data_IF_711592646894
#
_entry.id   IF_711592646894
#
_cell.length_a   1.000
_cell.length_b   1.000
_cell.length_c   1.000
_cell.angle_alpha   90.00
_cell.angle_beta   90.00
_cell.angle_gamma   90.00
#
_symmetry.space_group_name_H-M   'P 1'
#
loop_
_entity.id
_entity.type
_entity.pdbx_description
1 polymer ?
#
# COMPACT_ATOMS: atom_id res chain seq x y z
N UNK A 1 -72.49 51.17 -1.19
CA UNK A 1 -72.53 49.86 -2.89
C UNK A 1 -71.46 50.15 -3.62
N UNK A 2 -70.38 49.41 -3.82
CA UNK A 2 -69.39 49.89 -5.31
C UNK A 2 -68.67 49.08 -4.72
N UNK A 3 -68.99 47.81 -5.39
CA UNK A 3 -67.42 46.74 -5.68
C UNK A 3 -66.23 47.56 -6.36
N UNK A 4 -64.97 47.87 -5.62
CA UNK A 4 -63.62 48.04 -6.27
C UNK A 4 -63.16 46.55 -5.96
N UNK A 5 -62.91 46.24 -7.71
CA UNK A 5 -62.11 45.05 -8.34
C UNK A 5 -60.50 45.16 -7.99
N UNK A 6 -60.10 44.50 -7.59
CA UNK A 6 -58.41 44.62 -7.36
C UNK A 6 -58.08 43.78 -8.43
N UNK A 7 -56.90 44.11 -9.19
CA UNK A 7 -56.17 43.43 -10.66
C UNK A 7 -55.05 43.30 -9.46
N UNK A 8 -54.55 41.73 -9.78
CA UNK A 8 -54.00 41.02 -9.53
C UNK A 8 -53.37 40.82 -10.35
N UNK A 9 -52.36 41.28 -10.57
CA UNK A 9 -51.08 41.18 -12.14
C UNK A 9 -50.15 39.92 -11.32
N UNK A 10 -50.41 38.86 -12.33
CA UNK A 10 -49.15 37.91 -12.41
C UNK A 10 -48.13 37.99 -12.59
N UNK A 11 -46.85 37.91 -11.82
CA UNK A 11 -45.45 38.06 -11.84
C UNK A 11 -45.10 37.01 -12.49
N UNK A 12 -45.06 37.07 -14.02
CA UNK A 12 -44.37 35.02 -14.49
C UNK A 12 -42.81 35.39 -14.10
N UNK A 13 -42.17 34.38 -13.16
CA UNK A 13 -40.91 34.66 -12.93
C UNK A 13 -40.40 33.66 -14.00
N UNK A 14 -39.36 34.34 -15.13
CA UNK A 14 -39.00 33.26 -16.08
C UNK A 14 -37.59 32.42 -14.87
N UNK A 15 -38.05 31.23 -14.47
CA UNK A 15 -36.65 30.48 -14.32
C UNK A 15 -36.07 30.06 -14.99
N UNK A 16 -34.67 30.85 -15.51
CA UNK A 16 -33.98 30.48 -15.87
C UNK A 16 -33.31 29.02 -16.12
N UNK A 17 -33.56 27.91 -16.67
CA UNK A 17 -32.88 26.55 -16.60
C UNK A 17 -31.74 26.54 -17.00
N UNK A 18 -31.25 27.00 -16.09
CA UNK A 18 -29.58 26.72 -15.57
C UNK A 18 -28.87 24.85 -16.67
N UNK A 19 -28.93 24.66 -17.75
CA UNK A 19 -28.47 23.46 -17.49
C UNK A 19 -27.50 22.80 -16.81
N UNK A 20 -27.98 21.59 -15.80
CA UNK A 20 -27.03 20.92 -15.34
C UNK A 20 -26.40 20.25 -16.55
N UNK A 21 -25.77 20.16 -16.67
CA UNK A 21 -24.52 18.95 -17.69
C UNK A 21 -24.34 18.02 -16.75
N UNK A 22 -25.31 16.91 -16.69
CA UNK A 22 -24.94 15.89 -16.45
C UNK A 22 -23.70 15.54 -17.05
N UNK A 23 -22.17 15.23 -16.20
CA UNK A 23 -21.32 14.95 -16.22
C UNK A 23 -21.57 13.23 -16.21
N UNK A 24 -22.14 12.36 -17.39
CA UNK A 24 -22.25 11.23 -17.11
C UNK A 24 -20.83 10.43 -16.47
N UNK A 25 -20.54 10.30 -15.22
CA UNK A 25 -19.66 8.94 -15.18
C UNK A 25 -19.65 8.10 -16.61
N UNK A 26 -18.83 8.39 -16.79
CA UNK A 26 -18.67 7.37 -18.00
C UNK A 26 -17.67 5.85 -17.41
N UNK A 27 -18.67 5.33 -16.61
CA UNK A 27 -18.00 4.17 -16.63
C UNK A 27 -17.37 3.32 -17.41
N UNK A 28 -15.82 2.87 -17.21
CA UNK A 28 -15.66 1.97 -18.44
C UNK A 28 -16.05 0.75 -18.48
N UNK A 29 -15.97 0.92 -20.03
CA UNK A 29 -16.64 0.11 -20.74
C UNK A 29 -16.38 -1.46 -20.95
N UNK A 30 -17.26 -2.77 -20.62
CA UNK A 30 -16.92 -3.56 -20.04
C UNK A 30 -15.79 -4.25 -21.43
N UNK A 31 -14.65 -4.98 -20.88
CA UNK A 31 -13.40 -5.46 -22.39
C UNK A 31 -14.35 -6.25 -23.08
N UNK A 32 -15.43 -6.65 -22.94
CA UNK A 32 -16.17 -7.60 -23.97
C UNK A 32 -16.45 -7.05 -25.16
N UNK A 33 -16.81 -5.75 -24.86
CA UNK A 33 -17.45 -4.63 -26.12
C UNK A 33 -16.30 -3.96 -26.43
N UNK A 34 -14.87 -4.02 -25.92
CA UNK A 34 -13.67 -3.76 -26.59
C UNK A 34 -13.04 -3.72 -27.63
N UNK A 35 -12.22 -3.07 -28.54
CA UNK A 35 -11.38 -3.73 -29.47
C UNK A 35 -10.07 -4.42 -29.13
N UNK A 36 -9.15 -5.61 -29.37
CA UNK A 36 -8.07 -5.85 -29.28
C UNK A 36 -7.11 -5.04 -28.46
N UNK A 37 -7.32 -3.80 -29.55
CA UNK A 37 -5.96 -2.76 -29.51
C UNK A 37 -6.40 -1.76 -28.28
N UNK A 38 -7.36 -1.59 -27.42
CA UNK A 38 -8.00 -1.22 -26.38
C UNK A 38 -7.69 -1.92 -25.58
N UNK A 39 -7.90 -2.93 -25.28
CA UNK A 39 -7.61 -4.52 -24.49
C UNK A 39 -6.24 -4.14 -23.99
N UNK A 40 -5.59 -4.32 -24.91
CA UNK A 40 -4.18 -4.32 -24.71
C UNK A 40 -3.18 -3.11 -24.52
N UNK A 41 -3.54 -1.74 -24.65
CA UNK A 41 -3.72 -0.53 -24.22
C UNK A 41 -3.75 -0.44 -22.84
N UNK A 42 -4.94 -0.68 -22.29
CA UNK A 42 -5.02 -0.69 -20.92
C UNK A 42 -4.10 -1.93 -20.59
N UNK A 43 -4.02 -3.33 -20.64
CA UNK A 43 -3.37 -4.35 -20.20
C UNK A 43 -2.01 -3.87 -20.00
N UNK A 44 -1.10 -3.13 -20.67
CA UNK A 44 -0.25 -2.83 -21.07
C UNK A 44 0.44 -1.49 -20.33
N UNK A 45 -0.67 -0.64 -19.94
CA UNK A 45 -0.31 0.61 -19.17
C UNK A 45 0.60 0.33 -18.26
N UNK A 46 -0.05 -0.66 -17.14
CA UNK A 46 0.90 -0.84 -15.99
C UNK A 46 1.45 -2.28 -16.19
N UNK A 47 2.57 -2.56 -16.23
CA UNK A 47 2.66 -4.16 -16.88
C UNK A 47 4.41 -4.33 -16.46
N UNK A 48 4.58 -5.58 -15.81
CA UNK A 48 6.11 -6.06 -15.84
C UNK A 48 7.06 -6.37 -16.42
N UNK A 49 7.98 -6.04 -16.92
CA UNK A 49 9.02 -6.07 -17.88
C UNK A 49 10.22 -6.77 -17.54
N UNK A 50 11.55 -7.09 -17.28
CA UNK A 50 11.84 -7.41 -16.97
C UNK A 50 12.76 -8.08 -15.55
N UNK A 51 12.67 -9.71 -15.01
CA UNK A 51 12.88 -9.71 -14.00
C UNK A 51 14.37 -9.37 -13.83
N UNK A 52 13.77 -9.02 -12.28
CA UNK A 52 15.81 -8.42 -11.71
C UNK A 52 16.17 -9.55 -10.51
N UNK A 53 15.73 -10.80 -10.73
CA UNK A 53 16.01 -11.34 -9.56
C UNK A 53 17.67 -11.64 -9.35
N UNK A 54 18.28 -11.65 -8.95
CA UNK A 54 19.57 -11.24 -8.57
C UNK A 54 20.10 -13.11 -8.56
N UNK A 55 21.23 -13.07 -8.94
CA UNK A 55 22.01 -14.84 -9.04
C UNK A 55 21.73 -15.45 -7.58
N UNK A 56 22.48 -14.68 -6.72
CA UNK A 56 22.58 -14.80 -4.89
C UNK A 56 22.27 -13.79 -4.06
N UNK A 57 22.47 -13.55 -2.71
CA UNK A 57 21.79 -13.01 -2.16
C UNK A 57 23.08 -11.69 -1.60
N UNK A 58 23.21 -10.76 -0.43
CA UNK A 58 24.23 -10.60 0.13
C UNK A 58 24.65 -11.87 0.90
N UNK A 59 26.15 -11.96 1.08
CA UNK A 59 27.07 -12.87 1.96
C UNK A 59 26.43 -14.24 1.75
N UNK A 60 25.88 -14.56 0.25
CA UNK A 60 25.31 -15.90 0.31
C UNK A 60 24.29 -16.28 0.35
N UNK A 61 23.47 -15.38 0.85
CA UNK A 61 22.33 -15.74 1.30
C UNK A 61 21.40 -16.56 0.73
N UNK A 62 20.51 -17.37 0.81
CA UNK A 62 19.74 -18.17 -0.42
C UNK A 62 18.44 -17.59 -0.53
N UNK A 63 18.18 -17.01 0.70
CA UNK A 63 16.24 -15.85 0.31
C UNK A 63 16.39 -14.66 0.89
N UNK A 64 15.84 -13.66 0.43
CA UNK A 64 15.66 -12.59 1.05
C UNK A 64 13.92 -12.45 1.44
N UNK A 65 14.36 -11.82 2.80
CA UNK A 65 12.77 -11.53 3.47
C UNK A 65 13.01 -10.23 3.66
N UNK A 66 11.70 -9.45 3.07
CA UNK A 66 10.82 -8.14 3.43
C UNK A 66 9.58 -8.33 4.28
N UNK A 67 9.89 -8.23 5.52
CA UNK A 67 9.03 -7.79 6.27
C UNK A 67 8.32 -6.46 6.26
N UNK A 68 7.08 -5.97 6.18
CA UNK A 68 6.47 -5.34 5.92
C UNK A 68 5.75 -4.37 6.76
N UNK A 69 5.13 -3.51 7.27
CA UNK A 69 4.33 -3.11 7.77
C UNK A 69 3.16 -1.66 7.07
N UNK A 70 1.56 -1.84 6.73
CA UNK A 70 1.66 -0.56 6.42
C UNK A 70 0.43 -0.25 7.24
N UNK A 71 0.92 1.13 8.07
CA UNK A 71 0.58 1.63 9.33
C UNK A 71 -0.88 2.45 9.19
N UNK A 72 -1.70 1.91 8.41
CA UNK A 72 -2.88 2.79 8.16
C UNK A 72 -3.87 3.28 9.53
N UNK A 73 -4.08 2.56 10.62
CA UNK A 73 -4.33 2.61 11.52
C UNK A 73 -6.00 2.71 10.78
N UNK A 74 -6.80 4.25 11.55
CA UNK A 74 -7.65 4.48 10.93
C UNK A 74 -7.97 5.46 9.37
N UNK A 75 -6.70 5.60 8.75
CA UNK A 75 -6.43 6.34 7.41
C UNK A 75 -7.75 6.21 6.99
N UNK A 76 -7.75 4.89 6.36
CA UNK A 76 -8.54 4.12 5.14
C UNK A 76 -10.00 4.42 5.07
N UNK A 77 -10.42 4.67 6.67
CA UNK A 77 -11.83 4.72 7.00
C UNK A 77 -12.11 6.65 6.90
N UNK A 78 -10.94 7.23 7.54
CA UNK A 78 -10.94 8.56 7.36
C UNK A 78 -11.10 8.82 5.97
N UNK A 79 -10.32 8.38 5.53
CA UNK A 79 -10.30 8.88 3.43
C UNK A 79 -11.49 8.75 2.94
N UNK A 80 -12.71 7.39 2.98
CA UNK A 80 -14.10 7.49 3.06
C UNK A 80 -15.12 7.77 3.51
N UNK A 81 -14.24 8.53 5.06
CA UNK A 81 -15.73 9.79 5.75
C UNK A 81 -16.58 8.96 6.58
N UNK A 82 -15.75 7.60 6.90
CA UNK A 82 -16.64 6.59 8.21
C UNK A 82 -15.85 7.09 9.01
N UNK A 83 -16.93 7.81 9.77
CA UNK A 83 -16.48 8.05 11.14
C UNK A 83 -17.05 7.20 12.41
N UNK A 84 -17.66 6.21 12.36
CA UNK A 84 -18.01 5.08 13.05
C UNK A 84 -16.96 4.75 13.79
N UNK A 85 -17.30 4.84 15.29
CA UNK A 85 -16.40 5.24 16.76
C UNK A 85 -15.69 3.17 16.70
N UNK A 86 -16.33 2.70 16.16
CA UNK A 86 -15.74 1.37 16.17
C UNK A 86 -14.72 0.48 15.25
N UNK A 87 -14.48 1.57 13.71
CA UNK A 87 -13.97 1.61 13.07
C UNK A 87 -13.01 2.28 13.06
N UNK A 88 -12.78 3.69 14.01
CA UNK A 88 -12.00 4.31 14.40
C UNK A 88 -10.94 4.02 15.71
N UNK A 89 -11.46 3.19 16.64
CA UNK A 89 -11.42 2.61 17.47
C UNK A 89 -10.23 1.42 17.17
N UNK A 90 -10.64 0.71 16.68
CA UNK A 90 -9.82 -0.66 15.52
C UNK A 90 -8.61 0.08 14.97
N UNK A 91 -8.62 0.94 14.09
CA UNK A 91 -7.49 1.95 13.93
C UNK A 91 -6.83 2.43 14.99
N UNK A 92 -7.44 2.70 15.54
CA UNK A 92 -6.39 3.35 16.98
C UNK A 92 -5.71 2.79 17.69
N UNK A 93 -6.43 0.76 17.62
CA UNK A 93 -5.67 0.07 18.04
C UNK A 93 -4.23 -0.58 17.61
N UNK A 94 -3.91 -0.08 16.27
CA UNK A 94 -2.73 -0.13 15.52
C UNK A 94 -1.95 0.91 16.28
N UNK A 95 -1.75 2.50 16.55
CA UNK A 95 -0.97 3.24 16.94
C UNK A 95 -0.85 2.95 18.51
N UNK A 96 -1.66 2.50 19.22
CA UNK A 96 -1.96 2.66 20.93
C UNK A 96 -1.07 1.04 21.04
N UNK A 97 -1.56 0.17 21.15
CA UNK A 97 -0.49 -1.17 21.35
C UNK A 97 -0.01 -2.01 20.21
N UNK A 98 -0.63 -1.74 18.81
CA UNK A 98 -0.46 -2.56 17.72
C UNK A 98 1.19 -2.32 17.54
N UNK A 99 1.64 -1.41 16.99
CA UNK A 99 2.68 -1.17 16.68
C UNK A 99 3.84 -1.19 17.85
N UNK A 100 3.53 -1.10 19.01
CA UNK A 100 4.55 -0.67 20.03
C UNK A 100 4.91 -2.59 20.41
N UNK A 101 3.35 -3.47 19.95
CA UNK A 101 4.31 -5.19 20.19
C UNK A 101 5.07 -5.37 19.17
N UNK A 102 4.52 -4.79 18.11
CA UNK A 102 5.44 -5.53 16.49
C UNK A 102 6.98 -4.90 16.67
N UNK A 103 7.76 -3.42 17.30
CA UNK A 103 8.36 -3.38 17.40
C UNK A 103 9.27 -3.87 18.48
N UNK A 104 8.41 -4.51 19.23
CA UNK A 104 9.37 -4.97 20.80
C UNK A 104 9.70 -6.71 20.10
N UNK A 105 8.82 -6.89 19.31
CA UNK A 105 9.08 -8.59 18.47
C UNK A 105 10.45 -8.36 17.90
N UNK A 106 9.94 -7.39 16.77
CA UNK A 106 11.24 -7.11 15.97
C UNK A 106 12.94 -6.86 16.57
N UNK A 107 12.40 -5.97 17.52
CA UNK A 107 13.68 -5.45 18.40
C UNK A 107 14.23 -6.79 19.52
N UNK A 108 13.55 -7.81 19.68
CA UNK A 108 14.13 -9.05 20.60
C UNK A 108 14.49 -9.66 19.85
N UNK A 109 14.17 -9.90 18.26
CA UNK A 109 15.32 -10.60 17.25
C UNK A 109 16.09 -9.77 16.16
N UNK A 110 15.83 -8.68 16.37
CA UNK A 110 17.00 -8.24 15.72
C UNK A 110 17.37 -7.73 14.21
N UNK A 111 15.45 -7.81 13.84
CA UNK A 111 15.16 -7.99 12.57
C UNK A 111 14.55 -6.54 12.04
N UNK A 112 14.90 -6.26 10.88
CA UNK A 112 14.79 -5.25 10.14
C UNK A 112 13.40 -5.36 9.56
N UNK A 113 11.94 -4.18 9.32
CA UNK A 113 11.24 -4.11 8.79
C UNK A 113 10.93 -2.45 7.70
N UNK A 114 10.41 -2.75 6.88
CA UNK A 114 9.61 -1.57 5.94
C UNK A 114 8.52 -0.83 6.52
N UNK A 115 8.24 0.57 6.93
CA UNK A 115 6.92 0.85 7.54
C UNK A 115 6.47 1.58 6.40
N UNK A 116 5.40 1.37 6.06
CA UNK A 116 4.60 1.95 4.71
C UNK A 116 3.22 3.46 5.52
N UNK A 117 3.59 4.21 5.34
CA UNK A 117 2.51 5.03 6.25
C UNK A 117 2.12 6.50 5.78
N UNK A 118 0.55 5.91 5.31
CA UNK A 118 -0.65 7.02 5.30
C UNK A 118 0.37 8.47 5.78
N UNK A 119 0.43 9.94 5.12
CA UNK A 119 1.15 10.62 5.88
C UNK A 119 -0.11 11.26 7.34
N UNK A 120 -1.17 11.68 6.97
CA UNK A 120 -2.30 11.84 7.82
C UNK A 120 -2.06 10.77 9.03
N UNK A 121 -1.69 9.97 9.00
CA UNK A 121 -1.42 8.90 10.46
C UNK A 121 -0.49 9.36 11.33
N UNK A 122 0.87 9.95 10.92
CA UNK A 122 2.04 10.53 11.17
C UNK A 122 1.49 11.72 11.86
N UNK A 123 0.83 12.85 11.09
CA UNK A 123 0.16 13.91 11.36
C UNK A 123 -0.57 13.81 13.08
N UNK A 124 -1.58 13.37 12.97
CA UNK A 124 -2.87 12.55 13.88
C UNK A 124 -2.18 11.71 15.49
N UNK A 125 -0.62 11.12 14.89
CA UNK A 125 -0.18 10.69 15.76
C UNK A 125 1.41 10.46 15.86
N UNK A 126 2.36 11.78 15.92
CA UNK A 126 3.48 12.23 15.77
C UNK A 126 4.59 11.36 16.26
N UNK A 127 4.18 10.43 17.26
CA UNK A 127 5.30 9.61 17.80
C UNK A 127 5.50 8.42 16.99
N UNK A 128 4.62 7.84 16.19
CA UNK A 128 4.62 6.61 15.29
C UNK A 128 5.72 6.63 14.45
N UNK A 129 6.71 7.75 13.69
CA UNK A 129 8.05 7.60 12.74
C UNK A 129 9.07 7.64 14.04
N UNK A 130 9.15 8.63 15.04
CA UNK A 130 10.41 8.38 15.82
C UNK A 130 10.40 6.96 16.62
N UNK A 131 9.64 6.41 16.96
CA UNK A 131 9.27 5.06 17.63
C UNK A 131 10.02 3.72 16.39
N UNK A 132 9.35 4.35 15.51
CA UNK A 132 9.65 2.80 14.39
C UNK A 132 11.00 3.46 13.91
N UNK A 133 11.83 4.83 13.85
CA UNK A 133 13.00 4.71 13.74
C UNK A 133 14.16 4.43 15.08
N UNK A 134 13.56 4.61 16.11
CA UNK A 134 14.43 4.62 17.52
C UNK A 134 15.11 3.48 17.12
N UNK A 135 14.82 2.53 16.83
CA UNK A 135 15.91 1.27 16.69
C UNK A 135 17.27 1.50 15.86
N UNK A 136 17.11 2.46 14.53
CA UNK A 136 17.93 2.47 13.49
C UNK A 136 18.16 1.41 12.63
N UNK A 137 17.21 0.45 12.61
CA UNK A 137 16.80 -0.83 11.52
C UNK A 137 15.74 -0.76 10.44
N UNK A 138 14.59 0.14 10.61
CA UNK A 138 13.81 0.31 10.44
C UNK A 138 13.94 1.26 8.85
N UNK A 139 13.07 1.03 7.64
CA UNK A 139 12.56 2.27 7.09
C UNK A 139 11.39 2.63 6.64
N UNK A 140 11.24 3.80 6.33
CA UNK A 140 9.80 4.65 6.33
C UNK A 140 9.79 4.58 4.69
N UNK A 141 8.59 4.51 4.28
CA UNK A 141 8.01 4.38 3.33
C UNK A 141 6.56 5.11 2.91
N UNK A 142 6.66 5.16 1.72
CA UNK A 142 4.79 6.37 1.53
C UNK A 142 4.04 5.25 0.80
N UNK A 143 2.97 5.61 1.60
CA UNK A 143 1.49 4.94 1.66
C UNK A 143 0.40 5.75 1.41
N UNK A 144 0.73 6.79 0.58
CA UNK A 144 -0.10 7.97 -0.07
C UNK A 144 -0.33 8.93 0.89
N UNK A 145 -1.18 9.78 1.06
CA UNK A 145 -1.37 11.03 2.04
C UNK A 145 -2.31 10.74 3.14
N UNK A 146 -3.27 9.97 2.96
CA UNK A 146 -4.70 9.58 3.64
C UNK A 146 -4.88 8.27 3.82
N UNK A 147 -4.58 7.20 3.33
CA UNK A 147 -4.90 6.41 2.43
C UNK A 147 -6.20 6.13 1.31
N UNK A 148 -6.09 7.43 0.37
CA UNK A 148 -6.91 7.84 -0.74
C UNK A 148 -7.01 6.27 -1.52
N UNK A 149 -8.57 6.47 -2.09
CA UNK A 149 -8.83 5.34 -3.18
C UNK A 149 -8.48 5.64 -4.59
N UNK A 150 -7.03 5.95 -5.03
CA UNK A 150 -6.55 6.03 -6.44
C UNK A 150 -7.55 6.31 -7.05
N UNK A 151 -8.08 4.67 -7.73
CA UNK A 151 -8.59 4.45 -8.36
C UNK A 151 -10.07 5.53 -8.58
N UNK A 152 -10.56 6.25 -7.66
CA UNK A 152 -11.64 6.90 -7.53
C UNK A 152 -11.25 8.41 -7.57
N UNK A 153 -10.26 8.69 -7.70
CA UNK A 153 -9.11 10.07 -7.68
C UNK A 153 -9.44 10.58 -9.05
N UNK A 154 -10.43 11.89 -9.90
CA UNK A 154 -10.80 11.56 -11.10
C UNK A 154 -9.88 13.01 -11.60
N UNK A 155 -8.48 13.46 -10.97
CA UNK A 155 -7.94 14.44 -11.37
C UNK A 155 -6.34 14.05 -11.14
N UNK A 156 -5.25 14.34 -11.99
CA UNK A 156 -4.61 13.86 -12.16
C UNK A 156 -2.96 15.27 -11.33
N UNK A 157 -3.64 16.45 -11.11
CA UNK A 157 -3.40 17.53 -10.47
C UNK A 157 -3.45 17.22 -8.60
N UNK A 158 -4.73 16.75 -8.23
CA UNK A 158 -5.02 16.77 -6.92
C UNK A 158 -4.01 15.53 -6.55
N UNK A 159 -4.12 14.46 -7.19
CA UNK A 159 -3.25 13.35 -6.92
C UNK A 159 -1.69 13.47 -6.89
N UNK A 160 -1.21 14.21 -7.87
CA UNK A 160 0.14 14.79 -7.73
C UNK A 160 0.34 15.63 -6.29
N UNK A 161 -0.42 16.46 -5.99
CA UNK A 161 -0.60 17.35 -4.87
C UNK A 161 -0.24 16.50 -3.58
N UNK A 162 -1.74 15.54 -3.66
CA UNK A 162 -1.57 14.53 -2.37
C UNK A 162 0.09 13.27 -2.03
N UNK A 163 0.30 13.18 -3.16
CA UNK A 163 1.80 12.77 -2.88
C UNK A 163 2.62 13.51 -3.11
N UNK A 164 2.79 14.77 -3.53
CA UNK A 164 3.71 15.41 -3.22
C UNK A 164 4.11 16.09 -1.78
N UNK A 165 3.23 16.57 -0.87
CA UNK A 165 2.39 16.46 0.23
C UNK A 165 3.18 15.30 1.48
N UNK A 166 2.62 14.33 1.29
CA UNK A 166 3.21 13.03 1.73
C UNK A 166 4.51 12.99 1.16
N UNK A 167 5.75 12.85 0.10
CA UNK A 167 6.38 13.00 0.03
C UNK A 167 7.31 13.83 1.38
N UNK A 168 6.82 14.99 1.03
CA UNK A 168 7.66 16.36 1.86
C UNK A 168 7.43 16.25 3.33
N UNK A 169 5.97 15.76 4.09
CA UNK A 169 6.13 15.42 5.36
C UNK A 169 7.25 14.45 5.95
N UNK A 170 7.17 13.05 4.83
CA UNK A 170 7.36 11.99 5.45
C UNK A 170 9.26 12.56 5.67
N UNK A 171 9.30 13.01 4.14
CA UNK A 171 11.00 13.58 4.32
C UNK A 171 11.43 14.54 5.10
N UNK A 172 10.37 15.54 5.95
CA UNK A 172 10.91 16.29 6.83
C UNK A 172 10.63 15.54 8.32
N UNK A 173 9.79 14.93 8.37
CA UNK A 173 10.13 13.40 9.81
C UNK A 173 11.17 12.75 9.76
N UNK A 174 11.68 12.30 8.92
CA UNK A 174 12.63 11.47 9.00
C UNK A 174 13.89 11.95 8.53
N UNK A 175 14.66 13.21 8.15
CA UNK A 175 15.59 13.94 7.55
C UNK A 175 15.78 13.47 5.86
N UNK A 176 15.53 12.60 5.62
CA UNK A 176 16.18 12.19 4.17
C UNK A 176 14.42 12.09 3.05
N UNK A 177 14.60 11.48 2.03
CA UNK A 177 13.58 11.62 0.76
C UNK A 177 13.41 9.73 1.12
N UNK A 178 12.29 9.35 1.37
CA UNK A 178 11.63 8.22 1.08
C UNK A 178 12.45 7.29 -0.27
N UNK A 179 12.67 6.44 -0.38
CA UNK A 179 13.30 5.38 -1.06
C UNK A 179 11.87 4.70 -1.73
N UNK A 180 11.18 4.36 -1.11
CA UNK A 180 9.80 3.43 -1.78
C UNK A 180 8.69 4.07 -1.81
N UNK A 181 7.41 3.57 -2.57
CA UNK A 181 6.11 4.11 -2.55
C UNK A 181 5.39 2.41 -2.43
N UNK A 182 4.24 2.70 -2.21
CA UNK A 182 2.82 1.77 -1.44
C UNK A 182 1.79 2.24 -2.13
N UNK A 183 1.17 1.97 -3.00
CA UNK A 183 -0.22 2.37 -3.25
C UNK A 183 -0.86 2.11 -1.91
N UNK A 184 -2.15 2.66 -1.29
CA UNK A 184 -3.48 2.45 -1.23
C UNK A 184 -4.18 1.53 -1.32
N UNK A 185 -4.39 0.70 -0.72
CA UNK A 185 -4.62 -1.13 -1.33
C UNK A 185 -4.31 -1.60 -2.14
N UNK A 186 -3.26 -1.13 -2.45
CA UNK A 186 -2.22 -1.43 -3.74
C UNK A 186 -2.87 -1.19 -5.26
N UNK A 187 -3.57 -0.18 -5.07
CA UNK A 187 -4.41 0.23 -6.11
C UNK A 187 -3.83 1.31 -6.84
N UNK A 188 -3.64 1.57 -8.29
CA UNK A 188 -2.98 2.81 -9.16
C UNK A 188 -4.50 3.16 -9.88
N UNK A 189 -4.37 4.51 -9.65
CA UNK A 189 -5.28 5.15 -11.26
C UNK A 189 -4.46 5.24 -12.43
N UNK A 190 -5.27 5.98 -13.30
CA UNK A 190 -4.10 6.15 -14.63
C UNK A 190 -2.78 6.90 -14.71
N UNK A 191 -2.68 7.61 -13.79
CA UNK A 191 -1.88 8.83 -13.59
C UNK A 191 -0.69 8.12 -12.51
N UNK A 192 -0.88 6.95 -11.18
CA UNK A 192 -0.01 6.72 -10.23
C UNK A 192 1.60 6.78 -10.66
N UNK A 193 1.53 5.34 -11.86
CA UNK A 193 3.05 4.64 -12.29
C UNK A 193 3.57 6.12 -13.01
N UNK A 194 2.96 6.65 -13.55
CA UNK A 194 3.74 8.05 -13.70
C UNK A 194 4.11 9.02 -12.94
N UNK A 195 3.44 9.36 -12.00
CA UNK A 195 3.71 10.44 -11.03
C UNK A 195 5.04 9.64 -9.82
N UNK A 196 4.78 8.15 -9.80
CA UNK A 196 5.57 7.84 -9.08
C UNK A 196 7.35 7.71 -9.37
N UNK A 197 7.04 7.04 -11.03
CA UNK A 197 8.11 7.28 -11.74
C UNK A 197 9.15 8.53 -11.83
N UNK A 198 7.90 9.83 -12.14
CA UNK A 198 8.68 11.01 -12.09
C UNK A 198 9.26 11.90 -10.31
N UNK A 199 8.56 10.93 -9.46
CA UNK A 199 9.06 11.59 -8.49
C UNK A 199 10.26 10.83 -7.74
N UNK A 200 10.63 9.87 -8.81
CA UNK A 200 11.86 9.48 -8.74
C UNK A 200 12.00 7.88 -7.51
N UNK A 201 11.33 7.09 -6.92
CA UNK A 201 11.11 6.47 -6.13
C UNK A 201 12.22 5.37 -6.64
N UNK A 202 12.89 4.77 -5.84
CA UNK A 202 13.68 3.61 -6.45
C UNK A 202 12.73 2.38 -6.40
N UNK A 203 11.76 2.05 -5.78
CA UNK A 203 11.30 1.41 -6.23
C UNK A 203 9.83 1.28 -5.38
N UNK A 204 8.62 0.81 -5.91
CA UNK A 204 7.30 0.12 -5.35
C UNK A 204 7.03 -1.10 -4.95
N UNK A 205 6.03 -0.94 -4.56
CA UNK A 205 5.32 -2.30 -3.88
C UNK A 205 4.10 -2.37 -3.66
N UNK A 206 3.94 -2.45 -5.04
CA UNK A 206 2.08 -2.74 -4.84
C UNK A 206 1.73 -3.74 -5.88
N UNK A 207 2.31 -3.92 -6.89
CA UNK A 207 1.83 -4.76 -7.90
C UNK A 207 2.37 -6.71 -7.71
N UNK A 208 1.70 -7.40 -8.70
CA UNK A 208 1.81 -8.96 -8.18
C UNK A 208 1.59 -9.58 -9.25
N UNK A 209 2.71 -8.99 -10.61
CA UNK A 209 2.93 -10.07 -11.80
C UNK A 209 4.01 -11.11 -11.83
N UNK A 210 4.85 -11.08 -10.56
CA UNK A 210 5.58 -12.20 -10.07
C UNK A 210 5.84 -12.12 -8.82
N UNK A 211 6.66 -13.45 -8.36
CA UNK A 211 6.98 -14.07 -6.94
C UNK A 211 8.47 -13.01 -6.57
N UNK A 212 8.73 -12.99 -7.87
CA UNK A 212 10.58 -11.71 -7.66
C UNK A 212 10.47 -10.40 -8.05
N UNK A 213 11.88 -9.74 -7.90
CA UNK A 213 12.08 -8.25 -7.81
C UNK A 213 11.42 -8.40 -10.39
N UNK A 214 11.42 -7.08 -10.43
CA UNK A 214 10.97 -7.05 -11.81
C UNK A 214 11.35 -5.67 -12.25
N UNK A 215 11.20 -5.19 -13.38
CA UNK A 215 11.14 -3.52 -13.96
C UNK A 215 9.76 -3.63 -14.45
N UNK A 216 9.17 -2.48 -13.66
CA UNK A 216 7.77 -2.02 -13.94
C UNK A 216 7.86 -1.06 -15.46
N UNK A 217 7.04 -1.57 -16.09
CA UNK A 217 6.48 -0.57 -17.54
C UNK A 217 5.59 0.41 -17.70
N UNK A 218 5.58 1.45 -18.19
CA UNK A 218 4.55 2.28 -18.58
C UNK A 218 4.33 2.34 -19.94
N UNK A 219 3.49 1.90 -20.20
CA UNK A 219 3.17 2.28 -21.88
C UNK A 219 4.21 1.33 -22.21
N UNK A 220 4.41 0.17 -21.59
CA UNK A 220 5.46 -0.97 -22.50
C UNK A 220 7.20 0.11 -23.07
N UNK A 221 6.90 1.01 -21.87
CA UNK A 221 8.61 1.35 -21.67
C UNK A 221 9.22 1.51 -20.37
N UNK A 222 10.43 1.00 -20.23
CA UNK A 222 10.92 0.97 -18.63
C UNK A 222 11.19 2.11 -17.80
N UNK A 223 10.59 2.31 -16.45
CA UNK A 223 10.37 3.35 -15.45
C UNK A 223 11.92 3.81 -15.09
N UNK A 224 12.36 2.48 -14.92
CA UNK A 224 13.40 2.22 -14.01
C UNK A 224 12.87 2.42 -12.50
N UNK A 225 11.69 2.14 -12.15
CA UNK A 225 11.36 1.94 -10.37
C UNK A 225 11.49 0.55 -10.79
N UNK A 226 11.55 -0.51 -9.60
CA UNK A 226 11.80 -1.75 -9.26
C UNK A 226 10.35 -2.05 -8.48
N UNK A 227 10.00 -2.97 -9.01
CA UNK A 227 8.92 -3.83 -8.10
C UNK A 227 9.39 -4.68 -7.14
N UNK A 228 8.78 -4.40 -5.74
CA UNK A 228 9.32 -5.55 -4.38
C UNK A 228 7.99 -5.98 -4.60
N UNK A 229 7.10 -7.24 -5.24
CA UNK A 229 6.23 -7.68 -5.63
C UNK A 229 5.35 -8.16 -3.89
N UNK A 230 4.40 -7.81 -3.99
CA UNK A 230 3.22 -8.21 -2.88
C UNK A 230 2.14 -9.63 -3.51
N UNK A 231 1.51 -10.52 -2.47
CA UNK A 231 0.96 -11.12 -3.04
C UNK A 231 -0.18 -11.12 -1.76
N UNK A 232 -1.44 -11.52 -2.12
CA UNK A 232 -2.66 -11.74 -1.70
C UNK A 232 -2.75 -12.63 -0.28
N UNK A 233 -2.24 -13.53 -0.35
CA UNK A 233 -1.78 -14.88 0.32
C UNK A 233 -0.55 -14.03 1.76
N UNK A 234 0.45 -13.37 1.28
CA UNK A 234 1.07 -13.24 1.68
C UNK A 234 0.56 -11.73 2.59
N UNK A 235 -0.47 -11.78 3.21
CA UNK A 235 -1.07 -10.15 3.28
C UNK A 235 -2.11 -10.69 4.82
N UNK A 236 -2.06 -9.87 5.66
CA UNK A 236 -2.83 -10.41 7.17
C UNK A 236 -4.30 -9.72 6.93
N UNK A 237 -4.74 -8.81 5.80
CA UNK A 237 -5.61 -7.96 5.83
C UNK A 237 -6.79 -9.07 5.49
N UNK A 238 -6.44 -9.80 4.28
CA UNK A 238 -7.40 -10.67 3.94
C UNK A 238 -8.23 -11.57 4.73
N UNK A 239 -7.04 -12.27 5.83
CA UNK A 239 -7.58 -12.84 6.52
C UNK A 239 -8.33 -12.41 8.01
N UNK A 240 -8.05 -10.98 8.51
CA UNK A 240 -8.20 -10.87 9.33
C UNK A 240 -9.02 -9.50 9.54
N UNK A 241 -8.81 -8.78 8.54
CA UNK A 241 -9.17 -7.15 8.18
C UNK A 241 -10.37 -6.69 7.90
N UNK A 242 -11.01 -7.27 7.15
CA UNK A 242 -12.48 -7.49 6.58
C UNK A 242 -13.58 -8.18 7.48
N UNK A 243 -14.78 -7.90 6.81
CA UNK A 243 -16.03 -8.62 6.79
C UNK A 243 -15.88 -9.88 6.40
N UNK A 244 -14.89 -10.55 6.63
CA UNK A 244 -15.78 -12.50 6.40
C UNK A 244 -16.82 -12.55 6.48
N UNK A 245 -17.48 -13.36 5.42
CA UNK A 245 -18.80 -13.82 4.96
C UNK A 245 -19.20 -14.84 6.04
N UNK A 246 -17.77 -15.96 6.54
CA UNK A 246 -17.63 -17.01 6.95
C UNK A 246 -16.78 -16.76 8.74
N UNK A 247 -16.25 -17.85 9.24
CA UNK A 247 -15.52 -17.74 9.89
C UNK A 247 -14.32 -17.26 9.93
N UNK A 248 -13.58 -16.54 10.93
CA UNK A 248 -12.24 -16.04 10.69
C UNK A 248 -11.10 -17.24 11.04
N UNK A 249 -10.43 -17.44 10.02
CA UNK A 249 -9.27 -18.40 10.16
C UNK A 249 -8.67 -18.43 11.57
N UNK A 250 -7.93 -19.81 12.33
CA UNK A 250 -7.28 -19.78 13.06
C UNK A 250 -5.49 -18.91 12.91
N UNK A 251 -5.17 -18.39 13.78
CA UNK A 251 -4.00 -17.57 13.81
C UNK A 251 -2.76 -18.58 13.17
N UNK A 252 -3.03 -19.96 13.81
CA UNK A 252 -2.20 -21.32 13.40
C UNK A 252 -2.49 -21.77 12.40
N UNK A 253 -3.17 -21.34 11.63
CA UNK A 253 -3.54 -21.66 9.91
C UNK A 253 -3.17 -21.01 9.17
N UNK A 254 -2.98 -19.55 9.31
CA UNK A 254 -2.67 -18.58 8.88
C UNK A 254 -1.49 -18.76 8.65
N UNK A 255 -0.54 -19.21 10.14
CA UNK A 255 0.97 -19.20 10.45
C UNK A 255 1.44 -20.01 9.18
N UNK A 256 0.58 -21.62 9.33
CA UNK A 256 0.83 -22.49 8.72
C UNK A 256 0.98 -22.22 6.93
N UNK A 257 -0.10 -21.46 6.29
CA UNK A 257 0.34 -20.73 4.64
C UNK A 257 1.25 -19.80 4.90
N UNK A 258 1.27 -18.99 5.32
CA UNK A 258 3.09 -18.13 5.40
C UNK A 258 3.87 -18.97 5.56
N UNK A 259 4.43 -19.72 6.06
CA UNK A 259 5.37 -20.58 6.32
C UNK A 259 5.45 -20.92 5.26
N UNK A 260 4.69 -21.83 4.68
CA UNK A 260 4.70 -22.94 3.27
C UNK A 260 5.04 -21.84 2.35
N UNK A 261 4.37 -20.73 2.16
CA UNK A 261 5.27 -19.78 0.83
C UNK A 261 6.51 -19.41 1.66
N UNK A 262 6.77 -19.35 2.50
CA UNK A 262 8.85 -18.97 3.28
C UNK A 262 9.26 -20.24 2.80
N UNK A 263 8.70 -21.45 3.01
CA UNK A 263 9.56 -22.29 2.40
C UNK A 263 9.54 -23.11 1.03
N UNK A 264 9.17 -22.34 0.44
CA UNK A 264 9.36 -22.85 -1.05
C UNK A 264 10.06 -21.63 -1.89
N UNK A 265 9.73 -19.95 -1.09
CA UNK A 265 10.96 -18.87 -1.97
C UNK A 265 12.21 -19.65 -1.20
N UNK A 266 12.05 -19.99 0.04
CA UNK A 266 13.53 -20.66 0.46
C UNK A 266 14.07 -21.25 -0.34
N UNK A 267 13.39 -22.13 -0.89
CA UNK A 267 13.89 -23.70 -1.37
C UNK A 267 14.37 -23.18 -3.26
N UNK A 268 13.51 -22.29 -3.43
CA UNK A 268 14.09 -22.10 -4.66
C UNK A 268 14.96 -20.39 -5.10
N UNK A 269 15.28 -19.99 -3.50
CA UNK A 269 16.20 -19.36 -3.79
C UNK A 269 15.79 -17.35 -4.02
N UNK A 270 14.74 -17.07 -3.74
CA UNK A 270 13.85 -16.17 -4.06
C UNK A 270 13.85 -15.48 -3.27
N UNK A 271 12.67 -14.28 -3.53
CA UNK A 271 12.29 -13.68 -2.22
C UNK A 271 11.07 -13.75 -1.80
N UNK A 272 10.86 -13.29 -0.41
CA UNK A 272 9.71 -13.68 0.70
C UNK A 272 9.44 -11.94 1.21
N UNK A 273 7.94 -11.43 0.48
CA UNK A 273 7.74 -10.13 1.02
C UNK A 273 6.36 -10.55 1.83
N UNK A 274 6.44 -10.15 3.43
CA UNK A 274 5.22 -10.40 3.57
C UNK A 274 4.34 -8.73 4.34
N UNK A 275 3.13 -8.34 3.95
CA UNK A 275 2.85 -7.81 3.64
C UNK A 275 1.54 -7.69 5.54
N UNK A 276 1.97 -6.76 6.30
CA UNK A 276 1.10 -6.71 7.76
C UNK A 276 0.58 -5.39 8.07
N UNK A 277 -0.24 -5.38 9.23
CA UNK A 277 -1.11 -3.87 9.39
C UNK A 277 -1.33 -4.22 11.06
N UNK A 278 -0.38 -2.95 11.91
CA UNK A 278 -0.26 -2.59 12.97
C UNK A 278 -1.88 -3.55 14.22
N UNK A 279 -2.96 -2.48 13.08
CA UNK A 279 -3.97 -2.55 14.27
C UNK A 279 -4.55 -3.73 13.62
N UNK A 280 -3.84 -5.26 13.01
CA UNK A 280 -4.55 -6.10 12.80
C UNK A 280 -3.18 -7.25 13.47
N UNK A 281 -2.04 -7.42 12.94
CA UNK A 281 -1.20 -8.36 13.19
C UNK A 281 -0.28 -8.03 14.88
N UNK A 282 -0.74 -6.84 15.43
CA UNK A 282 -0.72 -6.40 16.71
C UNK A 282 -1.34 -7.15 18.02
N UNK A 283 -2.61 -7.62 17.72
CA UNK A 283 -3.01 -8.56 18.63
C UNK A 283 -2.29 -9.54 18.77
N UNK A 284 -2.36 -9.93 20.38
CA UNK A 284 -2.05 -10.89 20.94
C UNK A 284 -2.00 -12.68 20.42
N UNK A 285 -2.95 -12.77 19.60
CA UNK A 285 -2.75 -14.42 19.08
C UNK A 285 -1.63 -14.22 17.95
N UNK A 286 -1.95 -13.49 16.86
CA UNK A 286 -1.84 -13.14 15.85
C UNK A 286 -0.20 -12.42 15.80
N UNK A 287 0.34 -11.77 16.51
CA UNK A 287 1.74 -10.82 17.04
C UNK A 287 2.48 -12.79 17.68
N UNK A 288 1.73 -13.31 18.28
CA UNK A 288 2.30 -15.07 19.06
C UNK A 288 2.63 -15.51 17.16
N UNK A 289 1.38 -15.60 16.44
CA UNK A 289 1.91 -16.13 15.13
C UNK A 289 2.97 -16.02 14.03
N UNK A 290 3.13 -14.49 14.24
CA UNK A 290 4.42 -13.94 13.38
C UNK A 290 5.70 -14.27 14.18
N UNK A 291 5.73 -14.31 16.10
CA UNK A 291 7.09 -14.95 16.03
C UNK A 291 7.32 -16.35 15.70
N UNK A 292 6.24 -17.11 16.18
CA UNK A 292 6.30 -18.04 15.66
C UNK A 292 7.33 -18.43 13.76
N UNK A 293 6.62 -17.95 12.98
CA UNK A 293 7.37 -17.22 11.60
C UNK A 293 8.53 -17.16 11.62
N UNK A 294 8.63 -16.18 12.36
CA UNK A 294 10.30 -15.17 12.53
C UNK A 294 11.30 -16.19 13.09
N UNK A 295 10.88 -17.04 14.07
CA UNK A 295 11.59 -18.30 14.50
C UNK A 295 11.80 -19.45 13.83
N UNK A 296 10.97 -19.83 12.61
CA UNK A 296 11.33 -20.51 11.69
C UNK A 296 11.82 -20.09 11.18
N UNK A 297 11.70 -19.16 10.18
CA UNK A 297 12.87 -18.63 9.22
C UNK A 297 14.16 -18.46 9.64
N UNK A 298 14.19 -17.63 11.12
CA UNK A 298 15.68 -17.98 11.48
C UNK A 298 16.61 -19.23 11.88
N UNK A 299 15.67 -20.14 11.83
CA UNK A 299 15.87 -21.88 12.02
C UNK A 299 16.81 -22.32 10.50
N UNK A 300 16.59 -21.39 9.68
CA UNK A 300 17.01 -21.64 8.13
C UNK A 300 18.31 -20.68 7.88
N UNK A 301 19.51 -21.94 7.26
CA UNK A 301 20.67 -20.76 6.74
C UNK A 301 20.59 -20.04 5.86
N UNK A 302 20.82 -19.13 5.92
CA UNK A 302 21.24 -18.03 4.67
C UNK A 302 19.94 -17.55 4.37
N UNK A 303 19.16 -17.08 5.29
CA UNK A 303 17.89 -16.11 5.32
C UNK A 303 18.52 -14.68 5.65
N UNK A 304 18.21 -13.92 4.74
CA UNK A 304 18.89 -12.32 4.44
C UNK A 304 17.76 -11.65 5.19
N UNK A 305 17.19 -10.87 5.94
CA UNK A 305 16.46 -10.06 6.47
C UNK A 305 16.89 -8.84 6.08
N UNK A 306 16.11 -8.14 5.43
CA UNK A 306 16.57 -7.03 4.89
C UNK A 306 14.87 -5.73 4.80
N UNK A 307 15.23 -4.61 4.79
CA UNK A 307 14.27 -3.47 4.86
C UNK A 307 14.30 -3.49 2.74
N UNK A 308 13.05 -2.73 2.03
CA UNK A 308 12.38 -3.27 1.19
C UNK A 308 13.80 -2.03 0.21
N UNK A 309 14.13 -1.12 0.74
CA UNK A 309 15.36 -0.11 0.46
C UNK A 309 16.33 -0.98 0.40
N UNK A 310 16.52 -1.68 1.07
CA UNK A 310 18.39 -2.59 1.27
C UNK A 310 17.92 -4.03 0.15
N UNK A 311 17.11 -4.23 0.14
CA UNK A 311 16.66 -4.92 -1.39
C UNK A 311 16.97 -4.67 -2.59
N UNK A 312 15.93 -3.56 -2.62
CA UNK A 312 15.87 -2.89 -3.91
C UNK A 312 17.12 -2.15 -4.22
N UNK A 313 18.03 -1.78 -3.58
CA UNK A 313 19.09 -1.06 -3.63
C UNK A 313 20.27 -2.68 -4.40
N UNK A 314 20.13 -3.77 -3.46
CA UNK A 314 20.90 -4.64 -3.94
C UNK A 314 20.67 -5.21 -5.28
N UNK A 315 19.36 -5.09 -5.50
CA UNK A 315 18.17 -5.70 -6.94
C UNK A 315 19.21 -5.01 -8.04
N UNK A 316 19.12 -3.77 -7.68
CA UNK A 316 19.71 -2.48 -8.79
C UNK A 316 20.88 -2.87 -8.78
N UNK A 317 22.04 -2.98 -7.93
CA UNK A 317 23.55 -3.17 -8.18
C UNK A 317 23.73 -4.21 -9.16
N UNK A 318 22.70 -5.66 -8.53
CA UNK A 318 23.31 -6.47 -9.32
C UNK A 318 22.52 -7.06 -10.43
N UNK A 319 21.42 -6.55 -11.27
CA UNK A 319 21.21 -6.77 -12.10
C UNK A 319 20.96 -5.57 -13.61
N UNK A 320 22.08 -4.63 -12.75
CA UNK A 320 22.72 -3.57 -14.15
C UNK A 320 21.30 -2.75 -14.54
N UNK A 321 20.81 -2.17 -13.71
CA UNK A 321 19.94 -1.23 -14.50
C UNK A 321 19.68 0.26 -13.56
#
# INVERSE_FOLDING_TARGET
>A
MGLQIANRRLLIELLALVPTTLFAQTHPQPGTKLPLDQIEAQMFHVSAGKRLSPKSWPTGARVAVGLSFDVDNATADLAMGNLISESISRGEYGAVDGLPRILQLLDKYQIPASFFIPTVNHLLHPQIIPSILASGRHEIGVHGWIHEHLPSVNDAVAEQDMLNRAIETITKAIGKRPAGYRAPSWQFSQWTMKQVKDARFLYDSSLMASDDAYEILLDKQPTGVIELPIERILDDYPYFGGATNGALPSPDEVEKVLRSEFDVAYEEGGLFILTMHPHITGHRSRIAGLEKLILHMKSKPGVWFATHEQIAQYVKVTSGS
#
